data_IF_285045286528
#
_entry.id   IF_285045286528
#
_cell.length_a   1.000
_cell.length_b   1.000
_cell.length_c   1.000
_cell.angle_alpha   90.00
_cell.angle_beta   90.00
_cell.angle_gamma   90.00
#
_symmetry.space_group_name_H-M   'P 1'
#
loop_
_entity.id
_entity.type
_entity.pdbx_description
1 polymer ?
#
# COMPACT_ATOMS: atom_id res chain seq x y z
N UNK A 1 6.45 10.11 -7.76
CA UNK A 1 6.14 9.89 -6.92
C UNK A 1 6.54 10.42 -5.57
N UNK A 2 5.86 11.00 -5.01
CA UNK A 2 6.48 11.78 -3.68
C UNK A 2 7.09 10.65 -3.01
N UNK A 3 7.85 9.62 -2.74
CA UNK A 3 8.67 9.04 -1.86
C UNK A 3 9.91 8.18 -2.55
N UNK A 4 11.16 8.30 -1.46
CA UNK A 4 12.34 8.02 -1.70
C UNK A 4 12.80 7.23 -2.17
N UNK A 5 13.72 6.72 -2.98
CA UNK A 5 14.15 5.66 -3.67
C UNK A 5 14.27 4.27 -2.35
N UNK A 6 14.55 4.64 -1.61
CA UNK A 6 14.67 3.58 -0.44
C UNK A 6 13.65 3.49 0.07
N UNK A 7 12.83 4.20 0.19
CA UNK A 7 11.48 4.34 0.76
C UNK A 7 10.41 3.32 -0.30
N UNK A 8 10.53 3.39 -1.60
CA UNK A 8 10.17 2.60 -2.30
C UNK A 8 10.47 1.33 -2.38
N UNK A 9 11.76 1.13 -2.47
CA UNK A 9 12.34 -0.22 -2.50
C UNK A 9 11.71 -1.08 -1.00
N UNK A 10 11.63 -0.08 -0.13
CA UNK A 10 11.56 -0.86 1.59
C UNK A 10 10.17 -1.51 1.49
N UNK A 11 8.90 -0.77 0.53
CA UNK A 11 8.00 -1.47 0.52
C UNK A 11 7.84 -1.74 -0.27
N UNK A 12 8.54 -2.59 -1.60
CA UNK A 12 8.37 -3.65 -2.67
C UNK A 12 8.81 -4.63 -1.90
N UNK A 13 9.52 -4.54 -1.79
CA UNK A 13 10.40 -5.87 -0.82
C UNK A 13 9.57 -6.44 0.24
N UNK A 14 8.91 -5.61 1.33
CA UNK A 14 7.99 -6.07 2.33
C UNK A 14 6.54 -6.52 1.70
N UNK A 15 6.21 -5.48 0.58
CA UNK A 15 4.76 -6.45 0.00
C UNK A 15 4.82 -7.42 -0.50
N UNK A 16 6.11 -7.97 -1.68
CA UNK A 16 6.52 -9.38 -1.99
C UNK A 16 6.73 -10.19 -0.46
N UNK A 17 7.17 -10.13 0.41
CA UNK A 17 7.77 -11.09 1.88
C UNK A 17 6.21 -11.47 2.08
N UNK A 18 5.49 -10.34 2.38
CA UNK A 18 3.93 -10.84 3.06
C UNK A 18 3.07 -10.92 2.13
N UNK A 19 2.74 -10.67 1.01
CA UNK A 19 1.70 -10.79 -0.20
C UNK A 19 2.08 -11.60 -1.18
N UNK A 20 3.43 -11.84 -1.16
CA UNK A 20 3.91 -12.18 -2.86
C UNK A 20 3.49 -11.22 -3.94
N UNK A 21 3.33 -9.82 -4.13
CA UNK A 21 2.82 -8.70 -5.02
C UNK A 21 3.29 -7.46 -4.47
N UNK A 22 3.36 -7.30 -5.45
CA UNK A 22 4.38 -5.24 -5.05
C UNK A 22 3.22 -4.44 -5.14
N UNK A 23 2.77 -3.67 -3.92
CA UNK A 23 2.12 -2.65 -3.68
C UNK A 23 2.08 -1.86 -4.51
N UNK A 24 0.93 -1.23 -4.83
CA UNK A 24 0.70 -0.06 -5.87
C UNK A 24 0.75 1.07 -5.09
N UNK A 25 1.40 2.22 -5.50
CA UNK A 25 0.63 3.34 -4.54
C UNK A 25 -0.52 4.25 -5.30
N UNK A 26 -1.71 4.65 -4.50
CA UNK A 26 -2.63 5.47 -4.35
C UNK A 26 -2.72 7.03 -3.89
N UNK A 27 -3.51 7.72 -4.56
CA UNK A 27 -4.01 9.12 -3.31
C UNK A 27 -2.82 10.18 -3.49
N UNK A 28 -3.06 10.87 -2.53
CA UNK A 28 -1.96 12.33 -2.45
C UNK A 28 -0.23 12.09 -2.68
N UNK A 29 0.28 10.80 -2.23
CA UNK A 29 1.56 10.65 -2.86
C UNK A 29 2.16 10.46 -4.39
N UNK A 30 0.92 10.26 -5.58
CA UNK A 30 1.14 10.46 -6.25
C UNK A 30 1.01 11.57 -7.21
N UNK A 31 0.86 12.90 -6.42
CA UNK A 31 0.86 14.32 -7.14
C UNK A 31 2.39 14.88 -6.01
N UNK A 32 2.93 15.44 -6.56
CA UNK A 32 4.46 16.14 -6.57
C UNK A 32 3.54 17.20 -5.61
N UNK A 33 3.10 18.24 -6.26
CA UNK A 33 2.04 19.44 -6.16
C UNK A 33 1.55 19.33 -4.67
N UNK A 34 1.50 18.60 -3.80
CA UNK A 34 0.66 18.84 -2.55
C UNK A 34 1.59 18.84 -1.31
N UNK A 35 1.65 19.07 -0.31
CA UNK A 35 2.53 18.62 0.78
C UNK A 35 2.02 17.98 1.69
N UNK A 36 2.53 17.27 2.36
CA UNK A 36 2.58 16.57 3.43
C UNK A 36 1.60 14.88 3.25
N UNK A 37 0.73 14.35 3.83
CA UNK A 37 -0.16 13.14 3.70
C UNK A 37 0.69 11.76 3.91
N UNK A 38 -0.32 10.77 3.80
CA UNK A 38 -0.21 9.84 4.23
C UNK A 38 0.30 8.33 3.55
N UNK A 39 0.76 7.37 3.22
CA UNK A 39 1.32 6.55 1.82
C UNK A 39 0.07 5.73 1.85
N UNK A 40 -0.61 6.08 0.88
CA UNK A 40 -1.57 4.90 0.81
C UNK A 40 -1.28 3.47 -0.24
N UNK A 41 -1.47 2.91 -0.17
CA UNK A 41 -0.67 1.33 -0.75
C UNK A 41 -2.24 0.47 -0.64
N UNK A 42 -2.32 0.10 -2.09
CA UNK A 42 -3.18 -1.16 -2.67
C UNK A 42 -2.72 -2.37 -2.78
N UNK A 43 -2.73 -3.45 -2.32
CA UNK A 43 -2.78 -4.52 -2.43
C UNK A 43 -3.83 -5.80 -2.96
N UNK A 44 -3.67 -6.12 -3.88
CA UNK A 44 -4.31 -7.22 -4.65
C UNK A 44 -3.91 -8.32 -3.66
N UNK A 45 -5.46 -8.87 -3.47
CA UNK A 45 -4.70 -9.95 -2.73
C UNK A 45 -6.06 -11.26 -3.15
N UNK A 46 -6.01 -12.66 -3.47
CA UNK A 46 -7.12 -13.33 -3.42
C UNK A 46 -6.69 -14.42 -2.07
N UNK A 47 -6.39 -13.58 -0.73
CA UNK A 47 -6.49 -14.58 0.19
C UNK A 47 -7.85 -14.05 1.07
N UNK A 48 -7.99 -15.17 2.33
CA UNK A 48 -8.93 -15.32 3.13
C UNK A 48 -9.01 -13.41 3.77
N UNK A 49 -10.05 -14.10 3.93
CA UNK A 49 -10.13 -12.02 4.56
C UNK A 49 -9.36 -12.05 6.49
N UNK A 50 -9.41 -13.03 6.70
CA UNK A 50 -8.88 -13.61 8.09
C UNK A 50 -7.06 -13.35 8.07
N UNK A 51 -6.92 -14.03 6.89
CA UNK A 51 -5.52 -13.95 6.75
C UNK A 51 -4.89 -13.04 6.05
N UNK A 52 -5.44 -12.31 5.27
CA UNK A 52 -5.21 -11.52 4.52
C UNK A 52 -5.15 -10.19 5.88
N UNK A 53 -6.13 -9.93 6.52
CA UNK A 53 -5.95 -8.99 7.99
C UNK A 53 -4.63 -9.16 8.74
N UNK A 54 -4.43 -10.44 8.69
CA UNK A 54 -3.09 -10.85 9.89
C UNK A 54 -1.86 -10.12 9.17
N UNK A 55 -2.01 -10.11 8.23
CA UNK A 55 -0.86 -10.10 6.85
C UNK A 55 -0.81 -8.73 6.75
N UNK A 56 -1.64 -8.16 6.76
CA UNK A 56 -1.80 -6.54 6.42
C UNK A 56 -1.28 -5.91 7.87
N UNK A 57 -1.51 -6.44 9.05
CA UNK A 57 -1.03 -6.05 10.36
C UNK A 57 0.70 -6.19 10.18
N UNK A 58 0.89 -7.57 10.48
CA UNK A 58 2.14 -7.37 9.95
C UNK A 58 3.20 -6.93 8.92
N UNK A 59 2.76 -6.48 7.94
CA UNK A 59 3.09 -5.65 6.95
C UNK A 59 3.05 -3.95 7.10
N UNK A 60 2.17 -3.94 8.18
CA UNK A 60 2.16 -2.42 8.58
C UNK A 60 2.77 -2.18 9.56
N UNK A 61 3.62 -3.06 10.65
CA UNK A 61 4.45 -2.64 11.76
C UNK A 61 5.41 -3.08 11.30
N UNK A 62 5.86 -3.95 9.86
CA UNK A 62 7.65 -3.54 9.15
C UNK A 62 7.83 -2.53 8.65
N UNK A 63 7.02 -2.21 7.93
CA UNK A 63 6.32 -0.72 7.01
C UNK A 63 7.08 0.32 8.35
N UNK A 64 6.28 0.24 9.40
CA UNK A 64 6.46 1.24 10.47
C UNK A 64 7.61 1.61 11.13
N UNK A 65 8.57 0.31 11.14
CA UNK A 65 9.45 0.17 12.02
C UNK A 65 10.92 0.60 10.95
N UNK A 66 10.45 0.49 9.64
CA UNK A 66 11.50 0.43 8.42
C UNK A 66 11.56 2.31 7.94
N UNK A 67 10.37 2.51 7.90
CA UNK A 67 10.34 4.06 7.38
C UNK A 67 10.13 5.18 8.51
N UNK A 68 10.31 4.61 9.46
CA UNK A 68 10.61 5.36 10.51
C UNK A 68 9.16 6.33 11.19
N UNK A 69 8.16 5.49 11.65
CA UNK A 69 6.87 6.44 12.44
C UNK A 69 6.24 6.78 11.41
N UNK A 70 6.42 6.39 9.68
CA UNK A 70 5.38 6.79 8.38
C UNK A 70 3.85 6.62 8.64
N UNK A 71 3.10 6.98 8.57
CA UNK A 71 1.98 6.86 8.57
C UNK A 71 1.75 5.94 7.23
N UNK A 72 1.23 4.97 7.13
CA UNK A 72 1.04 3.72 6.07
C UNK A 72 -0.43 3.25 5.88
N UNK A 73 -1.45 3.94 5.13
CA UNK A 73 -2.60 2.83 5.24
C UNK A 73 -2.54 1.96 4.01
N UNK A 74 -3.11 1.11 3.88
CA UNK A 74 -2.84 -0.52 3.45
C UNK A 74 -4.46 -0.56 3.02
N UNK A 75 -5.10 -0.57 1.65
CA UNK A 75 -6.14 -0.88 1.08
C UNK A 75 -6.19 -2.53 0.80
N UNK A 76 -6.63 -3.77 1.15
CA UNK A 76 -6.61 -4.23 0.68
C UNK A 76 -7.80 -4.98 -0.73
N UNK A 77 -7.23 -5.59 -1.36
CA UNK A 77 -8.32 -5.42 -2.89
C UNK A 77 -8.41 -6.77 -3.15
N UNK A 78 -9.76 -7.61 -3.29
CA UNK A 78 -10.02 -9.01 -3.46
C UNK A 78 -10.94 -8.92 -4.81
N UNK A 79 -11.54 -7.51 -5.36
CA UNK A 79 -11.97 -7.60 -6.39
C UNK A 79 -13.23 -7.53 -6.53
N UNK A 80 -14.16 -7.53 -5.32
CA UNK A 80 -15.46 -7.94 -4.73
C UNK A 80 -15.91 -6.57 -4.61
N UNK A 81 -15.49 -5.57 -3.99
CA UNK A 81 -16.13 -4.67 -3.33
C UNK A 81 -16.03 -3.36 -4.76
N UNK A 82 -17.30 -3.24 -4.88
CA UNK A 82 -17.05 -1.95 -5.39
C UNK A 82 -17.91 -0.69 -5.06
N UNK A 83 -17.08 0.08 -4.35
CA UNK A 83 -16.80 0.95 -3.28
C UNK A 83 -16.14 1.85 -4.30
N UNK A 84 -16.23 3.63 -4.18
CA UNK A 84 -15.56 4.66 -4.80
C UNK A 84 -13.92 4.85 -4.66
N UNK A 85 -14.19 4.27 -2.98
CA UNK A 85 -12.12 4.33 -2.79
C UNK A 85 -11.46 2.98 -3.85
N UNK A 86 -12.15 1.70 -3.81
CA UNK A 86 -11.57 1.05 -4.25
C UNK A 86 -11.33 0.91 -6.22
N UNK A 87 -12.52 1.57 -6.89
CA UNK A 87 -12.60 2.07 -8.38
C UNK A 87 -11.46 3.41 -8.53
N UNK A 88 -11.21 4.37 -7.39
CA UNK A 88 -10.25 5.37 -7.59
C UNK A 88 -9.04 4.61 -7.62
N UNK A 89 -8.91 3.71 -6.69
CA UNK A 89 -7.66 3.22 -6.29
C UNK A 89 -7.15 1.96 -7.88
N UNK A 90 -8.22 1.35 -8.23
CA UNK A 90 -7.60 0.33 -8.80
C UNK A 90 -7.39 1.28 -10.44
N UNK A 91 -7.78 2.46 -10.72
CA UNK A 91 -7.61 3.29 -11.64
C UNK A 91 -6.59 4.03 -11.73
N UNK A 92 -5.85 4.81 -10.61
CA UNK A 92 -5.15 5.82 -10.46
C UNK A 92 -3.61 5.00 -9.78
N UNK A 93 -3.84 3.65 -9.53
CA UNK A 93 -2.39 3.29 -8.65
C UNK A 93 -1.58 2.58 -9.19
N UNK A 94 -0.38 3.16 -9.31
CA UNK A 94 1.27 2.62 -10.11
C UNK A 94 2.13 1.56 -9.05
N UNK A 95 2.57 0.77 -9.42
CA UNK A 95 3.47 0.10 -8.66
C UNK A 95 4.64 0.61 -8.09
N UNK A 96 4.70 0.75 -6.53
CA UNK A 96 6.07 1.19 -6.12
C UNK A 96 7.02 1.09 -6.67
#
# INVERSE_FOLDING_TARGET
MRLQPQERETIRELGLRHFGVVPRLFGSRLDESRGGGDIDLLIVTTLPAAEAARKRLDLLADLWIALGERKVDILLDDGRVDAPVYRRARDEAVPV
#
